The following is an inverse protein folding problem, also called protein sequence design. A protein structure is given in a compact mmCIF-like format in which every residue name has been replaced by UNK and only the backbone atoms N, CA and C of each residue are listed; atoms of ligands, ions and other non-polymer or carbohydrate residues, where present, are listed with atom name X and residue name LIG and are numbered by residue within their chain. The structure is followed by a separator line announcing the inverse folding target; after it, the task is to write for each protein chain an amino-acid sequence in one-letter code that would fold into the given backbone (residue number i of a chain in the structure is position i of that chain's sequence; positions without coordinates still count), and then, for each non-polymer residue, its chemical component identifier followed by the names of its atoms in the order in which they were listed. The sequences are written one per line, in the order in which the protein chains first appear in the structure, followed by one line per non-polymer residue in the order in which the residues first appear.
data_IF_637954537446
#
_entry.id   IF_637954537446
#
_cell.length_a   1.000
_cell.length_b   1.000
_cell.length_c   1.000
_cell.angle_alpha   90.00
_cell.angle_beta   90.00
_cell.angle_gamma   90.00
#
_symmetry.space_group_name_H-M   'P 1'
#
loop_
_entity.id
_entity.type
_entity.pdbx_description
1 polymer ?
#
# COMPACT_ATOMS: atom_id res chain seq x y z
N UNK A 1 50.37 2.87 -2.70
CA UNK A 1 49.86 1.73 -3.16
C UNK A 1 48.36 1.73 -2.93
N UNK A 2 47.86 1.62 -4.05
CA UNK A 2 46.32 1.74 -4.71
C UNK A 2 45.77 0.45 -4.10
N UNK A 3 44.80 0.22 -3.26
CA UNK A 3 44.20 -1.11 -2.89
C UNK A 3 42.75 -0.76 -3.32
N UNK A 4 42.17 -1.63 -5.23
CA UNK A 4 41.40 -1.40 -5.72
C UNK A 4 40.08 -2.80 -4.81
N UNK A 5 39.31 -2.33 -4.37
CA UNK A 5 38.15 -3.62 -4.16
C UNK A 5 37.35 -3.77 -5.05
N UNK A 6 37.75 -5.23 -5.46
CA UNK A 6 37.06 -6.10 -6.75
C UNK A 6 35.70 -6.70 -6.12
N UNK A 7 34.26 -6.06 -6.62
CA UNK A 7 32.75 -6.49 -5.86
C UNK A 7 33.33 -7.61 -7.00
N UNK A 8 32.97 -9.21 -5.86
CA UNK A 8 33.03 -10.12 -6.73
C UNK A 8 31.28 -10.58 -6.81
N UNK A 9 30.56 -9.87 -7.97
CA UNK A 9 29.27 -10.66 -7.96
C UNK A 9 29.05 -12.01 -7.61
N UNK A 10 28.73 -12.68 -7.43
CA UNK A 10 28.62 -13.95 -6.71
C UNK A 10 27.37 -14.40 -7.84
N UNK A 11 27.46 -14.83 -8.80
CA UNK A 11 26.54 -15.54 -9.77
C UNK A 11 25.87 -17.20 -8.55
N UNK A 12 24.84 -17.31 -7.72
CA UNK A 12 24.38 -18.17 -7.59
C UNK A 12 23.88 -19.26 -8.14
N UNK A 13 24.89 -19.97 -8.91
CA UNK A 13 24.40 -21.51 -9.65
C UNK A 13 23.89 -22.44 -8.47
N UNK A 14 22.42 -22.42 -8.78
CA UNK A 14 21.77 -23.63 -8.61
C UNK A 14 22.27 -24.61 -8.36
N UNK A 15 23.26 -25.32 -7.22
CA UNK A 15 23.36 -26.42 -6.98
C UNK A 15 22.48 -27.18 -6.24
N UNK A 16 22.12 -28.54 -6.40
CA UNK A 16 21.15 -29.15 -5.53
C UNK A 16 20.63 -29.75 -4.64
N UNK A 17 18.97 -29.45 -4.47
CA UNK A 17 18.01 -29.86 -3.57
C UNK A 17 17.86 -31.75 -4.59
N UNK A 18 17.55 -32.23 -3.53
CA UNK A 18 16.93 -33.70 -3.34
C UNK A 18 15.68 -33.49 -3.82
N UNK A 19 15.44 -33.37 -5.41
CA UNK A 19 13.89 -33.78 -5.46
C UNK A 19 13.55 -35.24 -5.40
N UNK A 20 12.26 -35.05 -4.42
CA UNK A 20 10.97 -35.81 -4.76
C UNK A 20 10.05 -35.67 -3.52
N UNK A 21 8.51 -36.06 -3.97
CA UNK A 21 8.19 -35.35 -4.64
C UNK A 21 6.89 -34.58 -4.96
N UNK A 22 7.36 -32.95 -4.98
CA UNK A 22 6.50 -31.87 -5.38
C UNK A 22 6.98 -31.51 -6.99
N UNK A 23 6.09 -31.94 -7.60
CA UNK A 23 5.95 -30.77 -9.18
C UNK A 23 7.44 -31.03 -9.71
N UNK A 24 7.93 -31.92 -10.66
CA UNK A 24 9.11 -31.64 -11.04
C UNK A 24 8.64 -30.89 -12.45
N UNK A 25 7.63 -30.40 -12.68
CA UNK A 25 7.28 -29.42 -13.50
C UNK A 25 6.91 -27.99 -12.93
N UNK A 26 6.56 -27.59 -12.29
CA UNK A 26 6.87 -26.06 -11.59
C UNK A 26 8.01 -25.64 -12.14
N UNK A 27 8.06 -24.34 -13.13
CA UNK A 27 8.74 -23.54 -13.53
C UNK A 27 8.75 -22.71 -12.33
N UNK A 28 9.98 -22.17 -11.99
CA UNK A 28 10.07 -21.30 -10.69
C UNK A 28 9.02 -19.62 -10.82
N UNK A 29 8.89 -19.46 -12.55
CA UNK A 29 7.96 -18.44 -12.46
C UNK A 29 6.37 -18.52 -12.01
N UNK A 30 5.96 -19.75 -11.81
CA UNK A 30 4.65 -19.64 -11.11
C UNK A 30 4.24 -19.23 -9.79
N UNK A 31 5.34 -18.76 -9.07
CA UNK A 31 4.92 -18.44 -7.72
C UNK A 31 5.60 -16.91 -7.76
N UNK A 32 4.82 -16.65 -6.61
CA UNK A 32 5.45 -14.97 -6.32
C UNK A 32 6.07 -15.02 -4.84
N UNK A 33 6.59 -14.15 -4.15
CA UNK A 33 7.15 -13.89 -3.20
C UNK A 33 6.83 -12.70 -2.20
N UNK A 34 6.09 -12.60 -1.14
CA UNK A 34 6.27 -11.24 -0.79
C UNK A 34 7.02 -11.01 0.51
N UNK A 35 7.51 -9.78 -0.04
CA UNK A 35 8.84 -9.48 1.20
C UNK A 35 8.58 -8.69 2.17
N UNK A 36 7.51 -8.37 2.21
CA UNK A 36 6.54 -7.50 3.73
C UNK A 36 6.03 -9.13 4.35
N UNK A 37 6.33 -8.85 5.83
CA UNK A 37 5.64 -9.98 6.99
C UNK A 37 4.00 -9.84 6.74
N UNK A 38 3.49 -8.69 7.06
CA UNK A 38 1.88 -8.69 7.11
C UNK A 38 1.26 -8.88 5.74
N UNK A 39 1.63 -8.68 4.84
CA UNK A 39 1.15 -9.54 3.14
C UNK A 39 1.52 -11.14 3.67
N UNK A 40 2.57 -11.27 4.09
CA UNK A 40 2.75 -13.00 3.81
C UNK A 40 2.00 -13.56 4.94
N UNK A 41 1.83 -13.22 6.28
CA UNK A 41 0.74 -13.06 6.91
C UNK A 41 -0.92 -13.36 6.42
N UNK A 42 -1.66 -12.11 5.91
CA UNK A 42 -2.29 -12.24 5.13
C UNK A 42 -2.76 -13.33 4.00
N UNK A 43 -1.54 -13.42 3.42
CA UNK A 43 -1.84 -14.08 2.28
C UNK A 43 -1.59 -15.74 2.74
N UNK A 44 -1.14 -16.15 3.95
CA UNK A 44 -1.06 -17.29 4.43
C UNK A 44 -2.09 -17.57 4.95
N UNK A 45 -2.93 -17.08 5.84
CA UNK A 45 -4.37 -17.30 6.59
C UNK A 45 -5.53 -17.58 5.55
N UNK A 46 -5.20 -16.66 4.58
CA UNK A 46 -6.26 -17.11 3.48
C UNK A 46 -6.22 -18.15 2.54
N UNK A 47 -4.95 -17.73 2.48
CA UNK A 47 -4.61 -19.53 1.82
C UNK A 47 -5.36 -20.76 1.91
N UNK A 48 -4.82 -21.25 3.12
CA UNK A 48 -5.50 -22.33 3.76
C UNK A 48 -6.63 -22.27 3.07
N UNK A 49 -7.59 -21.60 2.99
CA UNK A 49 -9.25 -21.49 3.56
C UNK A 49 -9.53 -21.22 1.67
N UNK A 50 -8.67 -20.60 0.90
CA UNK A 50 -9.24 -20.99 -0.47
C UNK A 50 -8.69 -22.34 -0.88
N UNK A 51 -7.67 -23.26 -0.55
CA UNK A 51 -7.66 -24.53 -1.06
C UNK A 51 -8.37 -24.98 -0.57
N UNK A 52 -8.91 -24.97 0.84
CA UNK A 52 -9.89 -25.89 1.47
C UNK A 52 -11.58 -26.13 0.69
N UNK A 53 -11.87 -24.85 0.19
CA UNK A 53 -13.24 -25.05 -0.43
C UNK A 53 -13.23 -24.81 -1.53
N UNK A 54 -12.39 -24.80 -2.45
CA UNK A 54 -11.86 -24.76 -3.80
C UNK A 54 -11.29 -25.78 -4.64
N UNK A 55 -10.05 -25.95 -4.73
CA UNK A 55 -9.29 -27.01 -5.40
C UNK A 55 -9.42 -28.27 -4.64
N UNK A 56 -9.08 -28.69 -3.01
CA UNK A 56 -9.29 -29.64 -2.89
C UNK A 56 -10.07 -30.48 -3.00
N UNK A 57 -11.41 -29.68 -2.78
CA UNK A 57 -13.03 -30.15 -3.17
C UNK A 57 -13.11 -30.80 -3.96
N UNK A 58 -12.69 -29.57 -5.44
CA UNK A 58 -12.96 -30.36 -6.43
C UNK A 58 -12.09 -31.75 -7.27
N UNK A 59 -10.86 -31.82 -6.76
CA UNK A 59 -10.19 -32.72 -6.78
C UNK A 59 -10.92 -34.44 -6.10
N UNK A 60 -11.81 -34.01 -4.70
CA UNK A 60 -12.40 -35.21 -4.29
C UNK A 60 -13.42 -35.17 -5.04
N UNK A 61 -14.50 -34.26 -5.37
CA UNK A 61 -15.84 -34.37 -5.79
C UNK A 61 -16.05 -35.33 -7.20
N UNK A 62 -14.32 -35.11 -8.07
CA UNK A 62 -14.40 -35.83 -9.01
C UNK A 62 -13.76 -37.59 -8.90
N UNK A 63 -13.29 -37.54 -7.27
CA UNK A 63 -13.06 -39.49 -6.95
C UNK A 63 -14.17 -39.69 -6.56
N UNK A 64 -15.25 -38.88 -5.54
CA UNK A 64 -16.22 -39.10 -5.55
C UNK A 64 -17.38 -39.25 -6.86
N UNK A 65 -17.43 -38.91 -7.85
CA UNK A 65 -17.96 -39.13 -8.94
C UNK A 65 -17.47 -40.51 -9.61
N UNK A 66 -16.21 -40.73 -9.48
CA UNK A 66 -15.79 -42.36 -9.75
C UNK A 66 -15.90 -43.17 -9.15
N UNK A 67 -15.84 -43.11 -7.81
CA UNK A 67 -16.35 -44.00 -6.96
C UNK A 67 -17.48 -44.31 -6.69
N UNK A 68 -19.01 -42.96 -7.02
CA UNK A 68 -19.90 -43.82 -7.33
C UNK A 68 -20.47 -44.74 -8.45
N UNK A 69 -19.66 -44.48 -9.69
CA UNK A 69 -19.61 -45.06 -11.01
C UNK A 69 -19.31 -46.09 -11.14
N UNK A 70 -18.57 -46.82 -9.66
CA UNK A 70 -18.08 -48.20 -9.37
C UNK A 70 -16.69 -48.21 -10.46
N UNK A 71 -15.91 -47.03 -10.80
CA UNK A 71 -14.60 -46.67 -11.29
C UNK A 71 -13.71 -46.58 -10.62
N UNK A 72 -13.70 -46.32 -9.61
CA UNK A 72 -12.75 -46.80 -8.20
C UNK A 72 -13.06 -47.95 -7.15
N UNK A 73 -12.21 -48.80 -6.69
CA UNK A 73 -12.87 -49.08 -5.63
C UNK A 73 -12.52 -48.71 -4.38
N UNK A 74 -12.85 -49.47 -3.36
CA UNK A 74 -12.81 -48.92 -2.10
C UNK A 74 -11.20 -48.03 -1.61
N UNK A 75 -10.97 -49.20 -1.91
CA UNK A 75 -8.99 -49.39 -1.57
C UNK A 75 -8.60 -48.24 -2.61
N UNK A 76 -8.68 -47.85 -3.71
CA UNK A 76 -8.20 -47.04 -4.48
C UNK A 76 -8.66 -45.67 -4.64
N UNK A 77 -10.25 -45.55 -3.99
CA UNK A 77 -11.00 -44.45 -3.62
C UNK A 77 -10.11 -43.68 -2.35
N UNK A 78 -10.23 -44.39 -1.15
CA UNK A 78 -9.44 -43.94 -0.24
C UNK A 78 -7.43 -43.66 0.10
N UNK A 79 -6.92 -44.31 -1.62
CA UNK A 79 -5.72 -44.21 -1.39
C UNK A 79 -5.43 -42.73 -2.45
N UNK A 80 -6.54 -42.71 -3.36
CA UNK A 80 -6.67 -41.20 -4.21
C UNK A 80 -6.90 -40.11 -3.27
N UNK A 81 -7.96 -40.17 -2.27
CA UNK A 81 -8.31 -38.65 -1.29
C UNK A 81 -6.60 -39.25 -0.15
N UNK A 82 -6.37 -40.19 0.44
CA UNK A 82 -5.03 -39.81 0.75
C UNK A 82 -3.70 -39.06 -0.15
N UNK A 83 -3.83 -38.98 -1.16
CA UNK A 83 -2.95 -38.66 -1.75
C UNK A 83 -3.26 -37.03 -2.33
N UNK A 84 -4.41 -36.92 -2.22
CA UNK A 84 -4.69 -35.32 -2.64
C UNK A 84 -4.66 -34.74 -1.27
N UNK A 85 -4.83 -35.08 -0.46
CA UNK A 85 -5.08 -34.90 0.92
C UNK A 85 -3.31 -34.97 1.50
N UNK A 86 -2.32 -35.18 1.40
CA UNK A 86 -1.11 -35.03 1.54
C UNK A 86 -0.25 -34.15 0.68
N UNK A 87 -0.80 -34.23 -0.91
CA UNK A 87 -0.41 -33.18 -1.98
C UNK A 87 -0.42 -31.66 -1.52
N UNK A 88 -1.64 -31.19 -0.46
CA UNK A 88 -2.44 -29.88 -0.41
C UNK A 88 -0.94 -29.50 1.10
N UNK A 89 -1.31 -30.97 1.90
CA UNK A 89 -0.37 -30.25 3.39
C UNK A 89 1.38 -30.04 2.29
N UNK A 90 1.57 -30.85 1.91
CA UNK A 90 3.12 -30.53 1.26
C UNK A 90 3.43 -28.90 0.82
N UNK A 91 2.03 -28.10 -0.15
CA UNK A 91 1.59 -27.18 -0.63
C UNK A 91 1.84 -26.18 0.55
N UNK A 92 0.80 -26.52 1.23
CA UNK A 92 0.94 -25.23 2.45
C UNK A 92 2.45 -25.59 3.21
N UNK A 93 2.57 -26.31 4.11
CA UNK A 93 3.81 -26.25 4.17
C UNK A 93 5.03 -25.50 3.97
N UNK A 94 5.05 -25.70 2.25
CA UNK A 94 5.95 -24.84 1.10
C UNK A 94 5.29 -23.38 1.72
N UNK A 95 4.24 -23.22 1.30
CA UNK A 95 3.70 -21.42 1.45
C UNK A 95 4.17 -20.96 2.51
N UNK A 96 4.09 -21.73 3.80
CA UNK A 96 4.23 -21.69 5.50
C UNK A 96 5.86 -21.44 5.73
N UNK A 97 6.68 -22.11 5.16
CA UNK A 97 8.21 -22.21 5.47
C UNK A 97 8.48 -21.33 4.57
N UNK A 98 8.50 -20.57 3.42
CA UNK A 98 8.99 -19.74 2.49
C UNK A 98 8.58 -18.46 1.90
N UNK A 99 7.25 -18.55 2.11
CA UNK A 99 6.69 -17.38 1.82
C UNK A 99 5.91 -16.91 0.56
N UNK A 100 5.85 -18.03 -0.39
CA UNK A 100 5.99 -18.14 -1.82
C UNK A 100 4.61 -18.41 -2.28
N UNK A 101 3.76 -18.25 -3.04
CA UNK A 101 2.44 -18.70 -3.18
C UNK A 101 2.34 -18.83 -4.34
N UNK A 102 1.39 -19.34 -4.89
CA UNK A 102 1.19 -19.61 -6.33
C UNK A 102 0.31 -18.24 -7.04
N UNK A 103 1.18 -17.74 -8.44
CA UNK A 103 0.45 -17.08 -8.71
C UNK A 103 -1.02 -17.01 -9.29
N UNK A 104 -1.80 -18.19 -9.43
CA UNK A 104 -3.51 -18.75 -9.55
C UNK A 104 -4.30 -18.15 -8.14
N UNK A 105 -3.53 -18.46 -7.03
CA UNK A 105 -4.26 -18.10 -5.77
C UNK A 105 -4.20 -16.61 -5.45
N UNK A 106 -3.16 -15.92 -6.38
CA UNK A 106 -2.25 -14.33 -6.10
C UNK A 106 -3.61 -13.94 -6.34
N UNK A 107 -3.92 -14.18 -8.15
CA UNK A 107 -4.87 -13.93 -8.63
C UNK A 107 -5.94 -13.79 -8.69
N UNK A 108 -6.56 -14.91 -7.82
CA UNK A 108 -7.66 -14.91 -7.51
C UNK A 108 -8.08 -13.85 -6.15
N UNK A 109 -7.32 -12.97 -5.36
CA UNK A 109 -7.27 -12.63 -4.17
C UNK A 109 -7.88 -11.16 -4.79
N UNK A 110 -9.72 -10.83 -4.02
CA UNK A 110 -10.66 -9.72 -4.58
C UNK A 110 -10.06 -8.96 -3.43
N UNK A 111 -10.01 -8.64 -2.36
CA UNK A 111 -9.95 -8.01 -0.96
C UNK A 111 -8.27 -8.41 -0.30
N UNK A 112 -7.62 -7.42 0.10
CA UNK A 112 -6.58 -7.30 1.10
C UNK A 112 -6.80 -6.43 1.76
N UNK A 113 -6.94 -7.07 3.40
CA UNK A 113 -6.80 -6.29 4.65
C UNK A 113 -5.91 -6.51 5.79
N UNK A 114 -4.59 -6.25 5.80
CA UNK A 114 -3.57 -6.75 6.74
C UNK A 114 -3.83 -5.96 7.97
N UNK A 115 -3.69 -6.52 8.92
CA UNK A 115 -3.53 -5.58 10.22
C UNK A 115 -1.63 -5.12 9.89
N UNK A 116 -1.40 -3.75 9.42
CA UNK A 116 0.03 -3.99 8.92
C UNK A 116 0.85 -3.67 10.56
N UNK A 117 1.40 -4.17 11.06
CA UNK A 117 1.88 -3.97 12.37
C UNK A 117 3.31 -3.46 11.90
N UNK A 118 3.93 -3.73 10.67
CA UNK A 118 5.64 -3.93 10.43
C UNK A 118 5.36 -2.34 9.84
N UNK A 119 6.35 -1.07 10.29
CA UNK A 119 6.85 0.09 10.31
C UNK A 119 7.39 0.00 8.64
N UNK A 120 7.15 -1.28 8.07
CA UNK A 120 7.92 -1.30 6.54
C UNK A 120 6.61 -2.24 5.34
N UNK A 121 5.72 -1.19 5.02
CA UNK A 121 5.00 -2.11 3.93
C UNK A 121 5.57 -1.71 2.33
N UNK A 122 5.60 -2.88 1.58
CA UNK A 122 6.06 -2.84 0.20
C UNK A 122 5.23 -3.24 -0.71
N UNK A 123 3.99 -3.19 -1.27
CA UNK A 123 3.25 -3.56 -2.04
C UNK A 123 3.29 -4.74 -3.32
N UNK A 124 4.89 -5.01 -3.34
CA UNK A 124 5.65 -5.72 -4.25
C UNK A 124 4.79 -6.56 -4.86
N UNK A 125 4.45 -7.40 -5.28
CA UNK A 125 3.81 -8.77 -6.36
C UNK A 125 2.40 -8.25 -6.02
N UNK A 126 1.24 -7.29 -5.50
CA UNK A 126 0.02 -7.13 -5.62
C UNK A 126 0.25 -6.75 -6.88
N UNK A 127 1.03 -6.57 -7.69
CA UNK A 127 0.65 -6.30 -9.51
C UNK A 127 0.14 -7.34 -10.22
N UNK A 128 0.21 -8.62 -8.93
CA UNK A 128 0.10 -10.33 -10.19
C UNK A 128 -1.59 -10.41 -8.97
N UNK A 129 -2.39 -9.33 -8.25
CA UNK A 129 -3.60 -9.93 -7.93
C UNK A 129 -4.70 -9.25 -9.08
N UNK A 130 -4.53 -9.89 -9.96
CA UNK A 130 -5.32 -9.14 -11.10
C UNK A 130 -6.99 -8.95 -10.88
N UNK A 131 -7.36 -9.76 -10.26
CA UNK A 131 -8.61 -9.62 -9.44
C UNK A 131 -8.92 -8.57 -8.34
N UNK A 132 -8.00 -8.05 -7.87
CA UNK A 132 -7.92 -7.02 -6.31
C UNK A 132 -9.06 -5.97 -6.60
N UNK A 133 -10.04 -5.93 -6.14
CA UNK A 133 -11.12 -5.05 -6.05
C UNK A 133 -10.70 -3.82 -5.20
N UNK A 134 -10.25 -4.39 -3.75
CA UNK A 134 -9.88 -3.44 -2.39
C UNK A 134 -8.92 -4.06 -1.76
N UNK A 135 -8.09 -2.78 -1.45
CA UNK A 135 -6.74 -2.65 -0.41
C UNK A 135 -7.35 -1.99 0.41
N UNK A 136 -7.13 -2.40 1.55
CA UNK A 136 -7.50 -1.67 3.13
C UNK A 136 -6.54 -1.78 3.92
N UNK A 137 -6.04 -0.81 4.90
CA UNK A 137 -5.29 -1.08 6.30
C UNK A 137 -4.23 -0.14 6.63
N UNK A 138 -4.42 -0.16 7.60
CA UNK A 138 -3.96 0.97 8.96
C UNK A 138 -2.28 0.31 9.05
N UNK A 139 -1.34 1.58 9.32
CA UNK A 139 -0.27 1.59 10.09
C UNK A 139 0.95 1.03 9.13
N UNK A 140 1.23 1.74 8.57
CA UNK A 140 2.67 0.91 7.55
C UNK A 140 2.90 2.25 6.93
N UNK A 141 4.62 2.45 6.87
CA UNK A 141 5.53 3.02 5.97
C UNK A 141 5.22 2.64 4.41
N UNK A 142 4.34 3.45 3.71
CA UNK A 142 4.60 3.08 2.00
C UNK A 142 4.55 3.88 1.41
N UNK A 143 5.63 4.16 0.54
CA UNK A 143 5.80 5.30 -0.04
C UNK A 143 5.32 4.63 -1.75
N UNK A 144 5.16 3.68 -1.94
CA UNK A 144 5.21 2.86 -3.27
C UNK A 144 3.73 2.86 -3.84
N UNK A 145 3.12 3.33 -4.33
CA UNK A 145 1.80 3.20 -4.88
C UNK A 145 2.02 2.44 -6.55
N UNK A 146 2.97 1.92 -6.83
CA UNK A 146 3.48 1.84 -8.30
C UNK A 146 2.80 0.23 -8.52
N UNK A 147 2.69 -0.98 -7.67
CA UNK A 147 2.36 -1.95 -7.67
C UNK A 147 0.91 -2.20 -8.01
N UNK A 148 0.33 -1.21 -7.28
CA UNK A 148 -1.48 -1.19 -7.76
C UNK A 148 -1.36 -0.32 -9.12
N UNK A 149 -0.58 0.40 -9.96
CA UNK A 149 -0.93 0.99 -11.16
C UNK A 149 -1.61 0.57 -11.94
N UNK A 150 -1.82 -1.13 -12.15
CA UNK A 150 -2.18 -1.89 -13.48
C UNK A 150 -3.15 -2.78 -13.04
N UNK A 151 -3.64 -2.74 -11.47
CA UNK A 151 -4.62 -3.35 -11.03
C UNK A 151 -6.34 -2.66 -11.62
N UNK A 152 -6.80 -3.23 -12.65
CA UNK A 152 -7.78 -2.67 -13.49
C UNK A 152 -8.90 -2.85 -12.52
N UNK A 153 -8.92 -3.78 -11.84
CA UNK A 153 -10.22 -3.96 -11.50
C UNK A 153 -10.16 -3.29 -9.61
N UNK A 154 -9.12 -2.49 -9.60
CA UNK A 154 -9.23 -1.89 -8.10
C UNK A 154 -10.16 -0.91 -8.22
N UNK A 155 -11.36 -0.89 -7.22
CA UNK A 155 -12.45 -0.32 -6.58
C UNK A 155 -12.12 0.62 -5.54
N UNK A 156 -11.37 0.50 -4.36
CA UNK A 156 -11.18 0.67 -3.47
C UNK A 156 -9.61 0.59 -2.73
N UNK A 157 -9.20 2.00 -2.54
CA UNK A 157 -8.40 2.03 -1.72
C UNK A 157 -8.31 2.84 -0.49
N UNK A 158 -7.93 2.45 0.88
CA UNK A 158 -8.16 3.11 1.97
C UNK A 158 -6.77 2.28 2.96
N UNK A 159 -5.88 3.60 2.89
CA UNK A 159 -4.72 3.66 3.56
C UNK A 159 -4.47 4.88 4.81
N UNK A 160 -4.25 3.87 5.75
CA UNK A 160 -3.53 5.23 6.83
C UNK A 160 -1.76 4.79 6.48
N UNK A 161 -1.05 6.13 6.57
CA UNK A 161 0.29 5.80 6.29
C UNK A 161 0.92 7.00 7.06
N UNK A 162 2.01 6.32 7.47
CA UNK A 162 2.90 7.48 8.03
C UNK A 162 3.84 8.04 7.10
N UNK A 163 3.74 8.24 6.01
CA UNK A 163 4.88 8.89 5.46
C UNK A 163 4.50 9.73 3.82
N UNK A 164 5.04 10.09 2.95
CA UNK A 164 4.30 11.07 1.62
C UNK A 164 4.29 9.59 0.87
N UNK A 165 2.89 10.39 0.08
CA UNK A 165 2.21 9.37 -0.89
C UNK A 165 2.33 9.89 -2.05
N UNK A 166 2.55 9.22 -3.71
CA UNK A 166 2.72 9.54 -4.66
C UNK A 166 1.13 9.08 -5.06
N UNK A 167 0.38 9.99 -5.41
CA UNK A 167 -0.79 10.01 -5.86
C UNK A 167 -1.06 9.69 -7.51
N UNK A 168 0.14 10.14 -8.53
CA UNK A 168 0.50 9.77 -9.66
C UNK A 168 0.29 8.18 -10.13
N UNK A 169 1.04 7.47 -9.67
CA UNK A 169 0.68 5.84 -9.43
C UNK A 169 -0.70 5.41 -9.19
N UNK A 170 -1.95 6.37 -9.56
CA UNK A 170 -3.15 5.86 -9.34
C UNK A 170 -3.76 6.44 -10.24
N UNK A 171 -2.94 7.25 -11.42
CA UNK A 171 -3.49 8.17 -12.03
C UNK A 171 -4.48 7.58 -12.97
N UNK A 172 -4.15 6.03 -13.42
CA UNK A 172 -4.75 5.41 -14.62
C UNK A 172 -5.71 4.38 -14.44
N UNK A 173 -6.38 4.51 -12.71
CA UNK A 173 -6.72 3.75 -12.05
C UNK A 173 -8.02 3.93 -12.04
N UNK A 174 -8.65 3.38 -13.12
CA UNK A 174 -10.15 4.08 -13.84
C UNK A 174 -11.41 3.58 -13.44
N UNK A 175 -11.33 2.36 -12.74
CA UNK A 175 -12.00 2.04 -12.31
C UNK A 175 -12.32 2.47 -10.69
N UNK A 176 -11.51 2.74 -9.97
CA UNK A 176 -10.78 4.03 -8.49
C UNK A 176 -12.32 4.20 -8.12
N UNK A 177 -13.29 3.88 -7.23
CA UNK A 177 -14.19 4.57 -6.87
C UNK A 177 -14.26 5.21 -5.45
N UNK A 178 -13.58 4.81 -4.58
CA UNK A 178 -13.43 4.93 -3.20
C UNK A 178 -11.99 5.04 -3.11
N UNK A 179 -11.50 6.34 -2.50
CA UNK A 179 -9.81 6.99 -1.82
C UNK A 179 -9.79 7.77 -0.86
N UNK A 180 -9.43 6.80 0.11
CA UNK A 180 -9.08 7.36 1.50
C UNK A 180 -7.68 7.61 1.86
N UNK A 181 -6.85 8.55 2.29
CA UNK A 181 -5.18 8.24 2.80
C UNK A 181 -5.94 8.75 3.93
N UNK A 182 -4.81 8.74 4.99
CA UNK A 182 -4.55 9.71 6.44
C UNK A 182 -2.99 9.61 6.41
N UNK A 183 -2.29 10.40 6.27
CA UNK A 183 -0.72 10.73 6.66
C UNK A 183 -1.11 11.36 7.76
N UNK A 184 0.33 10.50 8.85
CA UNK A 184 0.28 11.04 10.12
C UNK A 184 1.81 12.41 10.17
N UNK A 185 2.73 12.50 8.58
CA UNK A 185 4.13 13.30 8.36
C UNK A 185 5.40 12.99 9.53
N UNK A 186 5.11 11.72 10.17
CA UNK A 186 6.26 10.97 10.53
C UNK A 186 6.67 10.17 9.86
N UNK A 187 7.68 9.65 10.11
CA UNK A 187 9.08 8.53 9.59
C UNK A 187 8.58 7.24 10.14
N UNK A 188 8.34 7.27 11.14
CA UNK A 188 7.98 6.05 12.18
C UNK A 188 7.03 6.23 12.98
N UNK A 189 6.76 5.63 13.93
CA UNK A 189 5.97 5.17 15.00
C UNK A 189 6.75 6.09 16.20
N UNK A 190 8.37 5.87 16.77
CA UNK A 190 9.14 6.17 17.25
C UNK A 190 9.22 7.60 17.08
N UNK A 191 8.88 8.38 16.14
CA UNK A 191 9.22 9.89 15.79
C UNK A 191 7.55 10.51 16.57
N UNK A 192 6.81 9.74 16.72
CA UNK A 192 5.58 10.28 17.08
C UNK A 192 5.68 10.91 18.76
N UNK A 193 6.71 10.84 19.45
CA UNK A 193 6.97 11.29 20.72
C UNK A 193 7.47 12.28 20.23
N UNK A 194 8.22 12.72 19.60
CA UNK A 194 8.46 14.16 19.56
C UNK A 194 7.47 15.10 18.71
N UNK A 195 6.63 15.13 19.67
CA UNK A 195 5.14 16.00 19.37
C UNK A 195 5.52 17.17 19.23
N UNK A 196 5.35 17.78 17.62
CA UNK A 196 5.17 18.89 17.14
C UNK A 196 6.45 18.92 15.99
N UNK A 197 7.03 17.86 15.24
CA UNK A 197 7.85 18.21 14.37
C UNK A 197 7.47 17.06 13.36
N UNK A 198 6.79 17.76 12.34
CA UNK A 198 6.96 16.62 10.83
C UNK A 198 8.52 16.02 10.27
N UNK A 199 7.96 15.12 9.66
CA UNK A 199 9.97 14.48 9.35
C UNK A 199 9.48 14.36 7.75
N UNK A 200 7.89 14.07 7.91
CA UNK A 200 8.04 13.14 6.18
C UNK A 200 6.82 14.86 5.33
N UNK A 201 7.09 14.96 4.08
CA UNK A 201 6.50 16.13 3.34
C UNK A 201 5.20 15.78 3.24
N UNK A 202 3.97 16.92 3.20
CA UNK A 202 3.26 16.89 3.23
C UNK A 202 2.50 17.19 1.67
N UNK A 203 0.97 16.30 1.81
CA UNK A 203 0.82 16.56 0.36
C UNK A 203 -0.25 17.26 0.17
N UNK A 204 -0.03 18.45 -0.08
CA UNK A 204 -0.15 19.60 -0.78
C UNK A 204 -1.32 19.51 -2.06
N UNK A 205 -0.57 18.45 -3.13
CA UNK A 205 -0.88 18.62 -4.46
C UNK A 205 -1.85 17.15 -4.82
N UNK A 206 -3.13 17.03 -4.48
CA UNK A 206 -3.31 16.04 -5.57
C UNK A 206 -4.34 16.18 -6.95
N UNK A 207 -3.83 16.85 -7.48
CA UNK A 207 -3.76 17.39 -8.83
C UNK A 207 -4.00 16.21 -9.91
N UNK A 208 -2.88 15.41 -9.69
CA UNK A 208 -2.54 13.82 -10.53
C UNK A 208 -3.96 12.40 -10.41
N UNK A 209 -4.79 12.74 -9.54
CA UNK A 209 -5.76 12.39 -9.52
C UNK A 209 -7.28 12.82 -10.07
N UNK A 210 -6.98 14.24 -10.59
CA UNK A 210 -8.00 14.73 -11.57
C UNK A 210 -9.13 13.96 -12.70
N UNK A 211 -8.13 12.79 -13.42
CA UNK A 211 -8.64 12.12 -14.67
C UNK A 211 -9.71 11.20 -14.48
N UNK A 212 -9.26 10.90 -12.79
CA UNK A 212 -10.57 10.12 -12.01
C UNK A 212 -11.82 10.22 -11.93
N UNK A 213 -12.32 10.60 -12.83
CA UNK A 213 -13.98 11.19 -13.03
C UNK A 213 -14.47 9.96 -12.46
N UNK A 214 -14.73 8.60 -12.43
CA UNK A 214 -15.14 7.54 -11.72
C UNK A 214 -15.28 7.65 -10.47
N UNK A 215 -14.35 8.35 -9.85
CA UNK A 215 -14.21 8.51 -8.30
C UNK A 215 -15.74 8.88 -7.06
N UNK A 216 -16.28 8.38 -6.46
CA UNK A 216 -17.39 8.71 -5.72
C UNK A 216 -16.89 9.36 -4.38
N UNK A 217 -15.99 9.30 -4.02
CA UNK A 217 -15.41 9.62 -2.63
C UNK A 217 -13.94 9.77 -2.34
N UNK A 218 -13.66 10.90 -2.21
CA UNK A 218 -12.39 10.86 -1.35
C UNK A 218 -12.03 11.26 -0.71
N UNK A 219 -11.36 11.12 0.20
CA UNK A 219 -10.84 11.84 1.84
C UNK A 219 -9.69 11.70 2.51
N UNK A 220 -9.11 12.37 2.19
CA UNK A 220 -7.61 12.33 2.40
C UNK A 220 -7.11 13.61 3.43
N UNK A 221 -6.63 13.16 4.26
CA UNK A 221 -6.41 13.69 5.67
C UNK A 221 -4.99 13.42 5.52
N UNK A 222 -4.19 14.71 5.94
CA UNK A 222 -2.93 14.84 5.70
C UNK A 222 -2.01 15.75 6.14
N UNK A 223 -0.68 15.37 6.88
CA UNK A 223 0.05 16.07 7.69
C UNK A 223 1.41 15.79 7.34
N UNK A 224 2.34 16.98 7.47
CA UNK A 224 3.73 16.95 7.02
C UNK A 224 4.32 18.18 7.06
N UNK A 225 5.65 18.47 6.30
CA UNK A 225 6.25 19.18 6.26
C UNK A 225 6.32 19.77 4.57
N UNK A 226 6.62 21.09 4.59
CA UNK A 226 6.95 21.84 3.40
C UNK A 226 8.08 22.48 3.38
N UNK A 227 9.03 22.60 2.26
CA UNK A 227 10.14 23.10 1.54
C UNK A 227 10.56 24.37 3.01
N UNK A 228 11.53 24.17 3.81
CA UNK A 228 12.42 25.54 4.09
C UNK A 228 12.11 26.46 3.52
N UNK A 229 11.41 27.89 4.09
CA UNK A 229 11.52 28.98 3.23
C UNK A 229 13.14 29.68 4.36
N UNK A 230 13.31 30.68 4.10
CA UNK A 230 14.51 31.68 4.20
C UNK A 230 13.64 33.07 4.69
N UNK A 231 14.03 33.63 5.74
CA UNK A 231 13.36 35.17 6.17
C UNK A 231 14.26 35.76 6.88
N UNK A 232 14.02 37.16 6.85
CA UNK A 232 15.43 38.06 6.62
C UNK A 232 14.78 38.49 8.50
N UNK A 233 15.87 38.56 9.55
CA UNK A 233 16.05 39.12 10.85
C UNK A 233 14.82 40.07 10.45
N UNK A 234 14.31 40.44 11.77
CA UNK A 234 13.17 41.46 11.92
C UNK A 234 11.91 41.39 10.87
N UNK A 235 11.91 40.10 9.90
CA UNK A 235 10.45 39.92 9.42
C UNK A 235 9.29 39.69 10.09
N UNK A 236 8.38 40.63 10.37
CA UNK A 236 7.41 40.61 10.99
C UNK A 236 6.01 39.63 10.71
N UNK A 237 6.36 39.62 9.51
CA UNK A 237 4.99 38.85 8.57
C UNK A 237 4.84 38.03 7.40
N UNK A 238 4.50 37.18 7.03
CA UNK A 238 5.18 36.10 5.77
C UNK A 238 3.36 35.51 5.41
N UNK A 239 3.29 35.26 4.10
CA UNK A 239 1.88 35.23 3.79
C UNK A 239 2.69 34.22 2.36
N UNK A 240 2.31 33.19 2.10
CA UNK A 240 1.72 32.18 1.19
C UNK A 240 0.10 32.06 0.47
N UNK A 241 0.97 32.30 -1.23
CA UNK A 241 -0.76 32.53 -1.57
C UNK A 241 -0.91 30.65 -2.00
N UNK A 242 -2.16 30.26 -1.91
CA UNK A 242 -2.47 29.34 -2.26
C UNK A 242 -1.71 27.76 -2.33
N UNK A 243 -1.52 26.86 -1.39
CA UNK A 243 -0.40 26.28 -1.72
C UNK A 243 -0.86 24.95 -1.59
N UNK A 244 -2.14 24.80 -1.56
CA UNK A 244 -2.66 23.27 -1.85
C UNK A 244 -3.41 23.51 -3.13
N UNK A 245 -3.24 22.00 -3.85
CA UNK A 245 -3.75 22.31 -5.45
C UNK A 245 -4.65 20.59 -5.11
N UNK A 246 -5.86 21.12 -5.15
CA UNK A 246 -6.98 19.91 -4.97
C UNK A 246 -6.77 19.71 -6.60
N UNK A 247 -7.89 18.72 -6.27
CA UNK A 247 -8.16 17.34 -7.68
C UNK A 247 -9.74 18.02 -8.50
N UNK A 248 -9.45 17.99 -9.55
CA UNK A 248 -10.31 18.59 -10.39
C UNK A 248 -12.09 18.17 -9.87
N UNK A 249 -11.93 16.79 -8.80
CA UNK A 249 -13.14 16.45 -8.15
C UNK A 249 -14.09 17.78 -7.45
N UNK A 250 -12.83 18.65 -6.76
CA UNK A 250 -13.51 19.71 -6.46
C UNK A 250 -14.09 20.98 -6.53
N UNK A 251 -13.49 20.57 -7.90
CA UNK A 251 -13.93 22.37 -8.92
C UNK A 251 -15.07 22.86 -8.42
N UNK A 252 -15.19 24.41 -7.95
CA UNK A 252 -15.80 25.21 -7.48
C UNK A 252 -16.08 25.41 -6.25
N UNK A 253 -15.77 24.50 -5.54
CA UNK A 253 -15.31 24.53 -3.79
C UNK A 253 -14.45 25.08 -3.32
N UNK A 254 -14.62 26.34 -2.34
CA UNK A 254 -13.81 26.82 -1.42
C UNK A 254 -12.82 26.16 -0.47
N UNK A 255 -11.41 26.42 -0.96
CA UNK A 255 -10.59 25.88 0.07
C UNK A 255 -10.57 26.81 1.57
N UNK A 256 -10.66 26.49 2.88
CA UNK A 256 -10.44 27.27 3.90
C UNK A 256 -8.94 26.81 4.76
N UNK A 257 -8.51 28.40 4.39
CA UNK A 257 -6.90 28.11 5.11
C UNK A 257 -6.67 28.57 6.41
N UNK A 258 -6.20 28.22 7.40
CA UNK A 258 -6.12 28.97 8.97
C UNK A 258 -4.97 28.71 9.45
N UNK A 259 -4.22 30.14 9.99
CA UNK A 259 -2.78 30.02 10.74
C UNK A 259 -3.16 31.22 11.59
N UNK A 260 -2.88 32.22 11.82
CA UNK A 260 -3.26 33.27 12.56
C UNK A 260 -4.20 34.01 12.23
N UNK A 261 -4.63 33.78 11.29
CA UNK A 261 -5.78 34.30 10.62
C UNK A 261 -6.40 32.83 9.97
N UNK A 262 -7.97 33.66 9.58
CA UNK A 262 -8.86 32.40 8.62
C UNK A 262 -8.77 32.73 6.91
N UNK A 263 -8.69 32.63 5.89
CA UNK A 263 -8.64 33.06 4.69
C UNK A 263 -9.11 32.34 3.91
N UNK A 264 -9.37 31.99 2.41
CA UNK A 264 -9.41 31.36 1.30
C UNK A 264 -8.86 31.69 0.24
N UNK A 265 -7.51 32.33 0.25
CA UNK A 265 -6.91 32.75 -1.00
C UNK A 265 -5.78 32.63 -0.30
N UNK A 266 -5.14 32.75 0.86
CA UNK A 266 -3.74 32.62 1.61
C UNK A 266 -3.44 32.73 2.42
N UNK A 267 -2.68 32.11 3.29
CA UNK A 267 -2.33 31.49 4.53
C UNK A 267 -1.50 32.95 4.50
N UNK A 268 -1.41 33.25 6.18
CA UNK A 268 -0.71 34.73 6.81
C UNK A 268 -0.17 34.55 8.34
N UNK A 269 0.88 34.94 8.82
CA UNK A 269 1.43 34.89 9.92
C UNK A 269 2.07 36.30 9.98
N UNK A 270 1.57 36.83 11.33
CA UNK A 270 1.70 37.69 11.77
C UNK A 270 2.21 38.24 13.07
N UNK A 271 3.21 38.89 13.36
CA UNK A 271 3.90 39.10 14.52
C UNK A 271 4.97 38.29 14.93
N UNK A 272 5.60 37.62 14.01
CA UNK A 272 6.98 36.56 13.63
C UNK A 272 7.94 37.76 14.62
N UNK A 273 8.68 37.18 15.59
CA UNK A 273 9.66 37.73 16.25
C UNK A 273 10.98 36.64 15.91
N UNK A 274 11.17 35.91 15.06
CA UNK A 274 12.63 35.42 14.51
C UNK A 274 13.36 34.90 15.39
N UNK A 275 12.26 33.79 16.48
CA UNK A 275 12.93 32.65 17.28
C UNK A 275 12.05 31.70 16.71
N UNK A 276 10.94 31.83 15.80
CA UNK A 276 10.33 30.57 15.36
C UNK A 276 10.68 29.59 14.67
N UNK A 277 10.88 28.57 15.15
CA UNK A 277 11.68 27.41 13.69
C UNK A 277 10.24 27.05 13.01
N UNK A 278 9.42 26.81 13.38
CA UNK A 278 8.25 26.39 11.87
C UNK A 278 6.88 27.56 11.80
N UNK A 279 7.02 27.95 10.84
CA UNK A 279 5.24 28.22 10.56
C UNK A 279 4.15 27.22 10.15
N UNK A 280 3.08 27.43 10.91
CA UNK A 280 2.02 26.06 11.36
C UNK A 280 0.36 26.90 10.20
N UNK A 281 0.15 25.61 9.64
CA UNK A 281 -1.31 26.00 9.02
C UNK A 281 -1.99 24.85 8.74
N UNK A 282 -3.15 24.66 8.63
CA UNK A 282 -4.03 23.99 8.17
C UNK A 282 -5.19 24.12 7.15
N UNK A 283 -5.22 23.57 6.54
CA UNK A 283 -5.95 24.03 5.43
C UNK A 283 -7.79 22.47 5.75
N UNK A 284 -8.56 23.09 4.53
CA UNK A 284 -10.01 21.64 4.24
C UNK A 284 -10.62 22.76 3.25
N UNK A 285 -11.00 21.71 2.73
CA UNK A 285 -11.60 21.73 1.07
C UNK A 285 -12.67 20.66 1.05
N UNK A 286 -14.01 20.89 0.59
CA UNK A 286 -15.16 19.64 1.22
C UNK A 286 -16.33 20.16 -0.51
N UNK A 287 -16.46 18.87 -0.69
CA UNK A 287 -17.32 18.74 -1.77
C UNK A 287 -18.23 17.56 -2.28
N UNK A 288 -19.60 17.59 -1.78
CA UNK A 288 -20.61 16.49 -1.96
C UNK A 288 -19.84 15.39 -1.03
N UNK A 289 -19.68 14.72 -1.69
CA UNK A 289 -18.68 13.25 -0.93
C UNK A 289 -17.33 12.85 -0.22
N UNK A 290 -16.47 14.55 -1.23
CA UNK A 290 -15.40 14.32 -1.48
C UNK A 290 -14.94 15.71 0.19
N UNK A 291 -13.81 15.09 0.61
CA UNK A 291 -12.89 16.08 1.65
C UNK A 291 -11.64 15.72 1.82
N UNK A 292 -10.59 16.83 1.60
CA UNK A 292 -9.19 16.98 1.87
C UNK A 292 -8.96 17.84 2.46
N UNK A 293 -8.43 17.57 3.76
CA UNK A 293 -7.76 18.29 4.51
C UNK A 293 -6.36 17.99 4.88
N UNK A 294 -5.61 18.90 5.62
CA UNK A 294 -4.62 18.87 6.37
C UNK A 294 -3.88 19.82 7.46
N UNK A 295 -2.65 19.53 7.91
CA UNK A 295 -2.00 20.07 8.37
C UNK A 295 -0.40 20.63 8.27
N UNK A 296 0.12 21.59 8.11
CA UNK A 296 1.78 21.49 7.57
C UNK A 296 2.56 22.51 8.38
N UNK A 297 3.52 22.17 8.36
CA UNK A 297 4.80 22.91 9.04
C UNK A 297 5.71 23.59 7.59
N UNK A 298 6.00 24.69 7.79
CA UNK A 298 7.14 25.58 6.99
C UNK A 298 8.89 25.65 7.93
N UNK A 299 9.51 24.51 7.64
CA UNK A 299 10.57 24.97 8.48
C UNK A 299 11.51 26.73 8.11
N UNK A 300 11.51 27.61 9.07
CA UNK A 300 12.27 28.29 9.03
C UNK A 300 14.02 28.73 8.86
N UNK A 301 14.26 29.57 8.10
CA UNK A 301 15.71 29.60 8.23
C UNK A 301 16.11 31.40 8.46
N UNK A 302 15.72 31.42 9.48
CA UNK A 302 16.44 33.39 9.65
C UNK A 302 17.54 33.18 9.36
N UNK A 303 17.99 34.58 8.64
CA UNK A 303 19.10 35.32 7.89
C UNK A 303 19.32 36.74 8.50
#
# INVERSE_FOLDING_TARGET
MKIKRKIVVGLFTLGTMLLSPVGANAEPSDYIRFSSNDLMDEFQSNYRKFYAENQQREEIDLLDEKYDTGELTDEEYDEAVAAVEQKWEEKIAFTDEYGIFPKEYIASVEGISPDWVDDYTNFNGLENATNLKSLTGEEGTTKDLRPLRKLEQLEEVMLEVTNQVNLYDLKDAENLKYLRLSTSGVGNHDDEDDRGKYTQAVLTDISDISDLTGLNRINIDTEGIMPTITLKQGTTSYQLYDPVVPSSQFTGATISYRSDISSNEWVEWNNLTGEEEYLTFNWGISKGNHSYSGEAQIPIRWK
#
